data_IF_575544059338
#
_entry.id   IF_575544059338
#
_cell.length_a   1.000
_cell.length_b   1.000
_cell.length_c   1.000
_cell.angle_alpha   90.00
_cell.angle_beta   90.00
_cell.angle_gamma   90.00
#
_symmetry.space_group_name_H-M   'P 1'
#
loop_
_entity.id
_entity.type
_entity.pdbx_description
1 polymer ?
#
# COMPACT_ATOMS: atom_id res chain seq x y z
N UNK A 1 3.25 -27.52 0.88
CA UNK A 1 3.27 -26.20 1.26
C UNK A 1 2.43 -25.31 1.45
N UNK A 2 2.04 -24.01 2.20
CA UNK A 2 1.64 -23.07 1.94
C UNK A 2 1.50 -21.91 0.73
N UNK A 3 0.44 -21.91 0.29
CA UNK A 3 0.16 -20.80 -0.63
C UNK A 3 0.96 -19.06 0.03
N UNK A 4 1.21 -18.79 -1.37
CA UNK A 4 1.66 -17.02 -0.84
C UNK A 4 1.21 -16.45 -2.36
N UNK A 5 1.45 -15.10 -1.78
CA UNK A 5 0.30 -14.23 -2.46
C UNK A 5 0.85 -12.88 -2.63
N UNK A 6 1.76 -12.50 -3.65
CA UNK A 6 2.41 -11.23 -3.67
C UNK A 6 1.58 -10.27 -4.33
N UNK A 7 2.34 -8.79 -3.91
CA UNK A 7 1.63 -7.90 -4.50
C UNK A 7 2.59 -6.51 -4.56
N UNK A 8 3.08 -5.95 -5.38
CA UNK A 8 3.59 -5.00 -5.55
C UNK A 8 2.96 -3.16 -4.83
N UNK A 9 3.36 -2.62 -4.46
CA UNK A 9 2.57 -1.43 -4.03
C UNK A 9 3.60 -0.55 -4.21
N UNK A 10 2.77 1.25 -4.80
CA UNK A 10 3.64 1.94 -4.59
C UNK A 10 2.56 3.30 -4.44
N UNK A 11 3.84 4.41 -3.83
CA UNK A 11 3.13 5.46 -3.49
C UNK A 11 4.63 6.87 -3.40
N UNK A 12 3.93 7.79 -4.20
CA UNK A 12 5.07 8.89 -4.27
C UNK A 12 6.39 7.90 -4.81
N UNK A 13 7.53 7.67 -4.09
CA UNK A 13 8.74 7.46 -4.45
C UNK A 13 9.42 6.11 -3.32
N UNK A 14 7.76 5.37 -2.94
CA UNK A 14 7.90 4.32 -1.88
C UNK A 14 7.78 3.17 -2.87
N UNK A 15 8.11 2.24 -2.63
CA UNK A 15 8.16 0.55 -3.38
C UNK A 15 7.78 -0.34 -2.05
N UNK A 16 6.56 -1.08 -2.50
CA UNK A 16 6.62 -2.03 -1.51
C UNK A 16 6.26 -3.20 -1.83
N UNK A 17 7.02 -4.34 -1.67
CA UNK A 17 7.22 -5.93 -1.92
C UNK A 17 6.23 -6.27 -1.31
N UNK A 18 5.39 -6.96 -1.08
CA UNK A 18 4.80 -7.36 -0.27
C UNK A 18 3.82 -8.69 -0.40
N UNK A 19 4.26 -10.00 0.63
CA UNK A 19 3.94 -11.29 0.22
C UNK A 19 3.04 -11.92 1.20
N UNK A 20 1.60 -12.29 1.02
CA UNK A 20 1.04 -12.70 2.13
C UNK A 20 1.14 -14.75 2.27
N UNK A 21 0.97 -14.50 3.61
CA UNK A 21 0.84 -16.15 3.84
C UNK A 21 0.21 -16.45 5.07
N UNK A 22 -0.51 -18.15 4.86
CA UNK A 22 -1.18 -18.29 5.70
C UNK A 22 -1.00 -17.82 7.06
N UNK A 23 -1.80 -17.49 7.40
CA UNK A 23 -1.26 -16.96 9.49
C UNK A 23 -2.06 -16.08 10.05
N UNK A 24 -1.80 -15.93 11.46
CA UNK A 24 -3.06 -15.25 12.12
C UNK A 24 -2.72 -13.79 12.20
N UNK A 25 -2.51 -13.20 11.38
CA UNK A 25 -2.50 -11.52 11.43
C UNK A 25 -1.35 -10.52 11.69
N UNK A 26 -0.20 -11.14 11.75
CA UNK A 26 1.58 -10.58 12.10
C UNK A 26 1.53 -9.94 10.86
N UNK A 27 2.05 -8.97 11.00
CA UNK A 27 2.68 -8.23 10.20
C UNK A 27 3.87 -8.01 10.02
N UNK A 28 5.05 -8.04 9.43
CA UNK A 28 5.79 -7.69 9.60
C UNK A 28 6.51 -6.70 8.20
N UNK A 29 7.31 -5.66 8.69
CA UNK A 29 7.87 -4.55 7.35
C UNK A 29 9.56 -4.58 7.71
N UNK A 30 10.28 -5.03 6.71
CA UNK A 30 11.52 -5.09 6.59
C UNK A 30 12.15 -5.78 7.77
N UNK A 31 11.86 -7.30 8.00
CA UNK A 31 11.98 -8.36 9.14
C UNK A 31 11.89 -7.15 10.75
N UNK A 32 10.89 -6.95 10.87
CA UNK A 32 10.49 -6.20 11.96
C UNK A 32 8.89 -5.99 12.08
N UNK A 33 8.62 -6.37 13.46
CA UNK A 33 6.77 -5.87 13.85
C UNK A 33 6.76 -4.03 13.56
N UNK A 34 5.46 -4.55 12.81
CA UNK A 34 4.66 -3.08 11.94
C UNK A 34 5.29 -2.25 13.50
N UNK A 35 4.37 -2.48 14.33
CA UNK A 35 4.91 -1.85 15.49
C UNK A 35 5.70 -0.72 15.91
N UNK A 36 7.27 -1.70 15.89
CA UNK A 36 8.52 -0.96 15.81
C UNK A 36 9.11 -0.22 14.66
N UNK A 37 8.51 -1.29 13.28
CA UNK A 37 9.08 -0.15 12.47
C UNK A 37 8.49 0.93 12.46
N UNK A 38 7.00 1.64 12.48
CA UNK A 38 6.52 2.79 11.84
C UNK A 38 6.25 3.76 13.27
N UNK A 39 6.19 3.14 14.61
CA UNK A 39 5.86 3.57 15.70
C UNK A 39 4.49 4.23 15.78
N UNK A 40 3.59 4.18 14.93
CA UNK A 40 2.56 5.42 14.53
C UNK A 40 1.56 4.87 14.52
N UNK A 41 0.23 4.46 15.50
CA UNK A 41 -0.75 3.73 15.16
C UNK A 41 -1.76 4.27 13.78
N UNK A 42 -1.58 5.96 13.09
CA UNK A 42 -2.64 6.17 12.37
C UNK A 42 -2.12 5.21 11.22
N UNK A 43 -0.74 4.94 10.86
CA UNK A 43 0.18 4.23 9.80
C UNK A 43 -0.47 2.77 10.02
N UNK A 44 -0.13 2.47 11.11
CA UNK A 44 -0.88 0.63 11.14
C UNK A 44 -2.08 0.57 10.82
N UNK A 45 -3.27 1.69 11.14
CA UNK A 45 -4.45 1.73 10.38
C UNK A 45 -4.56 1.38 9.24
N UNK A 46 -3.70 2.64 8.59
CA UNK A 46 -3.84 2.31 6.86
C UNK A 46 -3.36 1.04 6.29
N UNK A 47 -2.42 0.74 6.91
CA UNK A 47 -1.68 -0.86 6.10
C UNK A 47 -3.03 -1.86 6.63
N UNK A 48 -3.55 -1.93 7.84
CA UNK A 48 -4.11 -2.74 7.93
C UNK A 48 -5.96 -2.89 7.17
N UNK A 49 -5.95 -1.09 6.52
CA UNK A 49 -7.15 -1.47 6.26
C UNK A 49 -7.88 -2.67 4.61
N UNK A 50 -6.98 -2.50 3.74
CA UNK A 50 -7.49 -3.73 2.99
C UNK A 50 -7.67 -5.12 3.79
N UNK A 51 -6.75 -5.97 4.64
CA UNK A 51 -7.16 -6.64 5.57
C UNK A 51 -8.53 -6.60 6.23
N UNK A 52 -8.92 -5.47 6.81
CA UNK A 52 -10.42 -5.52 7.46
C UNK A 52 -11.55 -5.46 6.62
N UNK A 53 -11.38 -4.52 5.27
CA UNK A 53 -12.30 -3.92 4.57
C UNK A 53 -12.49 -5.80 3.89
N UNK A 54 -11.86 -6.66 3.40
CA UNK A 54 -12.06 -8.11 3.14
C UNK A 54 -12.39 -9.02 3.76
N UNK A 55 -12.34 -8.89 5.29
CA UNK A 55 -12.44 -9.74 6.57
C UNK A 55 -11.38 -10.91 6.66
N UNK A 56 -10.07 -10.56 5.88
CA UNK A 56 -8.93 -11.12 5.98
C UNK A 56 -7.99 -11.38 7.12
N UNK A 57 -8.45 -10.21 8.25
CA UNK A 57 -7.30 -9.56 9.16
C UNK A 57 -6.66 -10.88 9.57
N UNK A 58 -7.12 -11.76 10.54
CA UNK A 58 -6.51 -12.95 10.96
C UNK A 58 -6.59 -14.35 10.10
N UNK A 59 -6.48 -14.56 9.09
CA UNK A 59 -6.21 -15.23 8.03
C UNK A 59 -4.87 -15.32 7.53
N UNK A 60 -3.87 -14.13 7.52
CA UNK A 60 -2.73 -14.68 6.58
C UNK A 60 -1.58 -13.50 7.36
N UNK A 61 -0.51 -13.95 7.46
CA UNK A 61 0.34 -12.74 7.63
C UNK A 61 0.96 -12.04 6.89
N UNK A 62 1.86 -10.71 6.94
CA UNK A 62 1.89 -10.40 5.65
C UNK A 62 3.53 -9.64 6.35
N UNK A 63 3.80 -10.45 4.98
CA UNK A 63 5.86 -10.04 4.86
C UNK A 63 5.70 -8.86 3.86
N UNK A 64 6.14 -7.69 4.20
CA UNK A 64 6.56 -6.41 3.52
C UNK A 64 7.78 -5.88 3.63
N UNK A 65 8.63 -5.88 2.48
CA UNK A 65 9.86 -5.13 2.25
C UNK A 65 9.40 -3.60 1.91
N UNK A 66 9.67 -2.74 2.38
CA UNK A 66 9.71 -1.46 1.76
C UNK A 66 10.61 -0.48 1.32
N UNK A 67 10.93 0.35 0.56
CA UNK A 67 12.19 1.49 0.25
C UNK A 67 11.57 2.61 -0.59
N UNK A 68 12.25 3.52 0.23
CA UNK A 68 12.22 4.76 -0.20
C UNK A 68 10.52 5.61 0.08
N UNK A 69 10.94 7.25 0.07
CA UNK A 69 10.21 7.83 0.83
C UNK A 69 10.04 8.08 1.99
N UNK A 70 9.09 8.80 2.49
CA UNK A 70 8.77 8.77 4.31
C UNK A 70 7.52 7.95 4.42
N UNK A 71 7.61 7.69 6.03
CA UNK A 71 6.78 6.83 6.49
C UNK A 71 5.66 7.06 6.00
N UNK A 72 4.77 7.72 5.68
CA UNK A 72 3.27 8.19 5.00
C UNK A 72 3.45 7.39 4.07
N UNK A 73 4.45 7.53 3.09
CA UNK A 73 4.33 7.00 2.03
C UNK A 73 4.45 5.38 1.56
N UNK A 74 5.33 5.28 2.57
CA UNK A 74 5.36 3.99 2.84
C UNK A 74 4.58 3.14 3.20
N UNK A 75 3.69 3.40 4.16
CA UNK A 75 2.96 3.02 4.74
C UNK A 75 1.55 2.81 3.75
N UNK A 76 1.33 4.04 2.44
CA UNK A 76 0.59 3.48 1.75
C UNK A 76 0.90 2.57 0.79
N UNK A 77 2.53 2.69 0.23
CA UNK A 77 2.44 1.50 -0.85
C UNK A 77 2.40 -0.20 -0.19
N UNK A 78 2.54 -0.22 1.53
CA UNK A 78 2.14 -1.65 1.81
C UNK A 78 0.64 -1.60 1.66
N UNK A 79 -0.14 -0.70 1.83
CA UNK A 79 -1.28 -0.63 1.60
C UNK A 79 -1.47 -1.44 0.45
N UNK A 80 -1.21 -0.66 -0.99
CA UNK A 80 -1.47 -0.89 -1.88
C UNK A 80 -0.96 -2.38 -2.55
N UNK A 81 0.13 -2.35 -1.68
CA UNK A 81 0.81 -3.97 -1.76
C UNK A 81 -0.05 -5.28 -1.72
N UNK A 82 -0.61 -4.67 -0.20
CA UNK A 82 -1.15 -5.80 0.40
C UNK A 82 -2.77 -5.55 -0.47
N UNK A 83 -3.33 -4.68 -1.15
CA UNK A 83 -4.85 -5.01 -1.66
C UNK A 83 -3.84 -5.82 -3.27
N UNK A 84 -3.25 -5.34 -3.84
CA UNK A 84 -2.72 -6.07 -4.78
C UNK A 84 -2.58 -7.31 -4.50
N UNK A 85 -1.66 -7.86 -3.48
CA UNK A 85 -1.97 -9.71 -3.15
C UNK A 85 -3.04 -9.94 -2.84
N UNK A 86 -4.20 -9.51 -2.07
CA UNK A 86 -5.74 -9.97 -1.78
C UNK A 86 -6.29 -10.09 -3.18
N UNK A 87 -5.85 -9.86 -4.82
CA UNK A 87 -6.53 -10.26 -5.40
C UNK A 87 -6.02 -11.32 -5.98
N UNK A 88 -4.89 -11.46 -5.43
CA UNK A 88 -4.17 -13.10 -5.98
C UNK A 88 -4.82 -14.15 -4.74
N UNK A 89 -5.46 -13.83 -3.97
CA UNK A 89 -6.12 -14.62 -2.97
C UNK A 89 -8.03 -14.96 -3.54
N UNK A 90 -8.22 -13.68 -4.26
CA UNK A 90 -9.77 -13.77 -4.57
C UNK A 90 -9.96 -12.96 -5.37
N UNK A 91 -10.41 -13.26 -6.69
CA UNK A 91 -10.47 -11.83 -7.58
C UNK A 91 -11.45 -10.97 -7.45
N UNK A 92 -12.72 -11.51 -6.48
CA UNK A 92 -14.21 -10.73 -6.58
C UNK A 92 -13.72 -9.58 -5.59
N UNK A 93 -12.64 -9.92 -4.49
CA UNK A 93 -12.24 -8.65 -3.98
C UNK A 93 -12.01 -7.40 -4.79
N UNK A 94 -11.79 -7.11 -5.67
CA UNK A 94 -11.56 -6.40 -6.65
C UNK A 94 -12.43 -5.31 -6.33
N UNK A 95 -13.84 -5.33 -6.50
CA UNK A 95 -14.85 -4.17 -6.34
C UNK A 95 -14.60 -3.53 -5.13
N UNK A 96 -14.28 -4.43 -3.61
CA UNK A 96 -14.26 -3.56 -2.83
C UNK A 96 -13.10 -3.07 -2.15
N UNK A 97 -11.93 -3.18 -2.93
CA UNK A 97 -10.66 -2.55 -2.73
C UNK A 97 -10.86 -1.50 -3.75
N UNK A 98 -11.23 -1.75 -5.01
CA UNK A 98 -11.29 -0.30 -5.87
C UNK A 98 -12.23 0.92 -5.25
N UNK A 99 -13.52 0.04 -4.54
CA UNK A 99 -14.26 1.24 -4.55
C UNK A 99 -13.53 1.78 -3.03
N UNK A 100 -12.79 1.92 -2.40
CA UNK A 100 -11.91 2.12 -1.15
C UNK A 100 -10.82 2.86 -1.54
N UNK A 101 -10.73 2.85 -2.72
CA UNK A 101 -8.63 3.49 -3.22
C UNK A 101 -7.96 2.71 -3.41
N UNK A 102 -8.06 1.71 -2.77
CA UNK A 102 -6.74 0.81 -2.77
C UNK A 102 -5.96 0.20 -3.35
N UNK A 103 -6.32 0.35 -4.78
CA UNK A 103 -5.87 0.21 -5.91
C UNK A 103 -5.29 0.88 -6.71
N UNK A 104 -5.80 2.07 -6.40
CA UNK A 104 -5.50 3.23 -7.22
C UNK A 104 -4.16 3.91 -6.74
N UNK A 105 -2.74 3.95 -8.30
CA UNK A 105 -1.48 4.47 -7.66
C UNK A 105 -2.24 6.06 -8.13
N UNK A 106 -1.29 6.81 -7.19
CA UNK A 106 -1.64 8.55 -7.53
C UNK A 106 -1.50 8.82 -8.24
N UNK A 107 -2.41 9.52 -8.95
CA UNK A 107 -2.32 10.16 -10.69
C UNK A 107 -1.33 11.42 -10.44
N UNK A 108 -1.25 11.99 -9.55
CA UNK A 108 -0.49 13.57 -9.54
C UNK A 108 0.84 12.96 -9.94
N UNK A 109 1.75 12.51 -9.84
CA UNK A 109 2.97 11.74 -10.00
C UNK A 109 3.00 11.95 -12.03
N UNK A 110 1.65 11.69 -12.30
CA UNK A 110 1.75 11.88 -13.79
C UNK A 110 1.51 13.20 -14.46
N UNK A 111 0.48 13.72 -13.91
CA UNK A 111 -0.03 15.08 -14.22
C UNK A 111 0.95 15.94 -14.07
N UNK A 112 1.54 16.30 -13.02
CA UNK A 112 2.55 17.37 -12.90
C UNK A 112 3.79 17.49 -14.03
N UNK A 113 4.16 16.40 -14.64
CA UNK A 113 4.37 16.82 -16.13
C UNK A 113 4.23 17.38 -17.22
N UNK A 114 3.13 18.13 -16.95
CA UNK A 114 2.28 18.74 -17.97
C UNK A 114 2.54 20.31 -16.98
N UNK A 115 2.19 21.14 -17.44
CA UNK A 115 2.30 22.45 -17.65
C UNK A 115 2.72 23.43 -17.35
N UNK A 116 2.36 23.11 -17.50
CA UNK A 116 3.61 23.69 -16.64
C UNK A 116 2.79 24.46 -16.52
N UNK A 117 1.59 23.96 -17.09
CA UNK A 117 2.00 24.29 -16.89
C UNK A 117 1.55 24.86 -16.42
N UNK A 118 1.22 25.10 -16.17
CA UNK A 118 1.24 25.39 -16.06
C UNK A 118 1.38 25.54 -15.31
N UNK A 119 1.31 25.33 -15.25
CA UNK A 119 0.70 25.49 -14.89
C UNK A 119 1.04 24.88 -14.66
N UNK A 120 1.28 25.15 -14.70
CA UNK A 120 1.04 24.57 -13.89
C UNK A 120 1.25 24.95 -13.62
N UNK A 121 0.77 25.00 -13.66
CA UNK A 121 0.72 24.89 -12.86
C UNK A 121 1.75 25.15 -12.73
N UNK A 122 1.17 25.25 -12.95
CA UNK A 122 1.26 25.57 -12.15
C UNK A 122 1.87 24.97 -11.86
N UNK A 123 1.66 25.22 -11.84
CA UNK A 123 2.69 24.64 -11.73
C UNK A 123 2.43 24.39 -10.58
N UNK A 124 2.58 24.23 -10.82
CA UNK A 124 2.84 23.89 -10.08
C UNK A 124 2.27 23.67 -9.26
N UNK A 125 2.24 23.87 -9.09
CA UNK A 125 2.09 23.36 -8.38
C UNK A 125 1.74 22.49 -7.92
N UNK A 126 1.65 22.51 -7.72
CA UNK A 126 1.67 21.81 -7.33
C UNK A 126 1.98 21.29 -7.15
N UNK A 127 2.55 21.01 -6.38
CA UNK A 127 2.69 20.81 -5.95
C UNK A 127 2.42 19.85 -5.65
N UNK A 128 2.93 20.15 -5.79
CA UNK A 128 3.53 19.09 -5.24
C UNK A 128 3.73 18.12 -4.72
N UNK A 129 3.90 18.15 -4.77
CA UNK A 129 4.46 17.28 -4.07
C UNK A 129 4.67 16.48 -4.19
#
# INVERSE_FOLDING_TARGET
MAAQYYGTGRRKSSVARVRLVPGTGKITVNKRNLNDYFGRQTLELIIKQPLELTGTTEQYDVIANVAGGGASGQAGAIRHGISRALLEVDADMRSDLKKAGFLTRDPRMKERKKYGLKKARKASQFSKS
#
